data_IF_973485587366
#
_entry.id   IF_973485587366
#
_cell.length_a   1.000
_cell.length_b   1.000
_cell.length_c   1.000
_cell.angle_alpha   90.00
_cell.angle_beta   90.00
_cell.angle_gamma   90.00
#
_symmetry.space_group_name_H-M   'P 1'
#
loop_
_entity.id
_entity.type
_entity.pdbx_description
1 polymer ?
#
# COMPACT_ATOMS: atom_id res chain seq x y z
N UNK A 1 -13.84 -15.17 -20.66
CA UNK A 1 -14.69 -15.75 -19.51
C UNK A 1 -13.42 -16.79 -19.27
N UNK A 2 -13.15 -17.71 -19.51
CA UNK A 2 -11.99 -18.70 -19.58
C UNK A 2 -10.80 -18.80 -19.27
N UNK A 3 -10.16 -17.49 -19.98
CA UNK A 3 -8.58 -17.05 -19.86
C UNK A 3 -8.30 -16.14 -18.73
N UNK A 4 -9.56 -15.32 -18.24
CA UNK A 4 -8.74 -14.83 -16.93
C UNK A 4 -8.77 -15.87 -16.29
N UNK A 5 -10.40 -16.80 -16.28
CA UNK A 5 -10.12 -18.10 -14.63
C UNK A 5 -8.56 -19.13 -14.67
N UNK A 6 -8.50 -18.79 -16.08
CA UNK A 6 -7.05 -19.99 -16.14
C UNK A 6 -5.97 -19.03 -15.47
N UNK A 7 -5.69 -17.32 -15.99
CA UNK A 7 -5.02 -17.13 -15.27
C UNK A 7 -4.44 -16.76 -14.25
N UNK A 8 -5.72 -16.54 -13.25
CA UNK A 8 -6.12 -16.69 -11.92
C UNK A 8 -5.26 -18.55 -11.06
N UNK A 9 -5.95 -19.39 -11.68
CA UNK A 9 -5.09 -20.56 -11.70
C UNK A 9 -4.19 -21.09 -11.61
N UNK A 10 -3.53 -20.74 -12.58
CA UNK A 10 -2.23 -20.75 -12.93
C UNK A 10 -1.29 -20.01 -11.93
N UNK A 11 -1.47 -18.60 -11.92
CA UNK A 11 -0.91 -17.38 -11.02
C UNK A 11 -0.99 -18.40 -9.43
N UNK A 12 -2.14 -18.68 -9.09
CA UNK A 12 -2.28 -18.99 -7.58
C UNK A 12 -1.54 -20.50 -7.50
N UNK A 13 -1.44 -21.30 -8.60
CA UNK A 13 -0.60 -22.50 -8.46
C UNK A 13 0.88 -22.03 -8.35
N UNK A 14 1.61 -21.36 -9.05
CA UNK A 14 2.76 -21.20 -9.03
C UNK A 14 3.13 -20.26 -7.65
N UNK A 15 2.21 -19.47 -8.01
CA UNK A 15 2.44 -18.60 -5.87
C UNK A 15 2.78 -19.75 -4.78
N UNK A 16 1.79 -20.40 -4.33
CA UNK A 16 1.91 -21.21 -4.07
C UNK A 16 2.80 -22.64 -4.06
N UNK A 17 3.07 -22.75 -5.09
CA UNK A 17 4.02 -23.99 -5.40
C UNK A 17 6.15 -23.17 -4.91
N UNK A 18 6.20 -21.98 -5.22
CA UNK A 18 6.96 -20.88 -4.95
C UNK A 18 6.96 -20.54 -2.91
N UNK A 19 5.72 -20.50 -2.53
CA UNK A 19 5.78 -20.97 -1.15
C UNK A 19 6.25 -21.61 -0.68
N UNK A 20 6.19 -23.25 -0.75
CA UNK A 20 6.78 -24.25 -1.09
C UNK A 20 7.96 -24.84 -1.13
N UNK A 21 8.43 -24.58 -2.15
CA UNK A 21 9.83 -24.42 -2.56
C UNK A 21 11.17 -23.47 -2.43
N UNK A 22 10.25 -22.54 -1.36
CA UNK A 22 11.51 -21.82 -0.85
C UNK A 22 11.83 -22.37 0.85
N UNK A 23 10.77 -23.06 1.65
CA UNK A 23 11.22 -23.51 2.76
C UNK A 23 10.49 -22.69 3.59
N UNK A 24 9.80 -21.63 3.58
CA UNK A 24 9.70 -20.06 3.95
C UNK A 24 8.41 -19.99 4.76
N UNK A 25 8.19 -20.66 5.99
CA UNK A 25 6.86 -20.41 6.43
C UNK A 25 6.25 -19.35 6.08
N UNK A 26 7.11 -18.08 6.51
CA UNK A 26 6.45 -16.98 6.77
C UNK A 26 6.35 -16.29 5.26
N UNK A 27 6.98 -16.85 4.15
CA UNK A 27 6.25 -16.50 2.73
C UNK A 27 5.03 -17.50 2.34
N UNK A 28 5.14 -18.77 2.46
CA UNK A 28 4.08 -19.18 2.27
C UNK A 28 2.43 -18.70 3.36
N UNK A 29 2.47 -18.41 4.24
CA UNK A 29 1.32 -17.79 5.01
C UNK A 29 1.16 -16.38 4.43
N UNK A 30 1.96 -15.87 3.78
CA UNK A 30 1.47 -14.34 2.79
C UNK A 30 0.96 -14.50 1.92
N UNK A 31 1.42 -15.62 1.14
CA UNK A 31 0.65 -16.14 -0.09
C UNK A 31 -0.33 -16.44 0.20
N UNK A 32 -0.58 -17.48 1.23
CA UNK A 32 -2.08 -18.01 1.59
C UNK A 32 -2.81 -17.10 2.02
N UNK A 33 -2.27 -16.34 2.80
CA UNK A 33 -3.58 -14.89 3.12
C UNK A 33 -3.77 -14.22 1.70
N UNK A 34 -2.36 -13.61 1.53
CA UNK A 34 -2.96 -13.06 0.34
C UNK A 34 -3.97 -13.43 -1.01
N UNK A 35 -3.86 -14.68 -0.88
CA UNK A 35 -4.79 -15.33 -1.87
C UNK A 35 -6.13 -15.47 -1.39
N UNK A 36 -6.22 -15.95 0.13
CA UNK A 36 -7.64 -15.50 0.43
C UNK A 36 -8.45 -14.55 1.04
N UNK A 37 -7.49 -13.48 1.15
CA UNK A 37 -7.92 -11.94 1.36
C UNK A 37 -8.74 -11.15 0.09
N UNK A 38 -7.74 -11.63 -1.12
CA UNK A 38 -7.89 -11.41 -2.21
C UNK A 38 -9.36 -12.25 -3.19
N UNK A 39 -9.48 -13.53 -2.71
CA UNK A 39 -10.84 -14.24 -3.01
C UNK A 39 -11.74 -13.25 -2.02
N UNK A 40 -11.70 -13.17 -0.83
CA UNK A 40 -13.04 -12.70 -0.04
C UNK A 40 -13.25 -11.05 -0.41
N UNK A 41 -12.34 -10.11 -0.89
CA UNK A 41 -12.40 -9.27 -1.35
C UNK A 41 -13.05 -9.29 -3.01
N UNK A 42 -12.92 -10.58 -3.62
CA UNK A 42 -13.71 -10.10 -5.52
C UNK A 42 -14.55 -10.96 -5.42
N UNK A 43 -14.64 -12.13 -4.82
CA UNK A 43 -15.77 -13.45 -5.28
C UNK A 43 -17.36 -13.14 -5.42
N UNK A 44 -18.29 -13.27 -5.82
CA UNK A 44 -19.58 -13.12 -5.97
C UNK A 44 -20.13 -14.10 -4.81
N UNK A 45 -20.19 -13.47 -3.57
CA UNK A 45 -20.48 -14.25 -2.18
C UNK A 45 -21.29 -13.39 -1.45
N UNK A 46 -21.92 -13.59 -0.73
CA UNK A 46 -22.41 -12.65 0.65
C UNK A 46 -21.94 -12.14 1.43
N UNK A 47 -20.96 -13.51 1.66
CA UNK A 47 -19.99 -13.26 2.70
C UNK A 47 -18.49 -12.72 2.26
N UNK A 48 -17.88 -12.46 1.15
CA UNK A 48 -16.85 -12.83 0.10
C UNK A 48 -16.99 -11.91 -0.63
N UNK A 49 -17.63 -10.44 -0.97
CA UNK A 49 -17.80 -9.66 -1.82
C UNK A 49 -17.29 -7.93 -0.95
N UNK A 50 -16.17 -7.89 0.14
CA UNK A 50 -15.74 -6.90 0.64
C UNK A 50 -15.33 -5.86 -0.13
N UNK A 51 -15.25 -5.96 -1.42
CA UNK A 51 -15.13 -4.45 -2.01
C UNK A 51 -16.06 -3.55 -1.76
N UNK A 52 -17.55 -4.00 -1.47
CA UNK A 52 -18.84 -3.31 -1.91
C UNK A 52 -18.84 -2.63 -0.13
N UNK A 53 -17.72 -3.21 0.70
CA UNK A 53 -17.91 -2.45 1.76
C UNK A 53 -16.39 -1.82 2.00
N UNK A 54 -16.64 -0.49 2.37
CA UNK A 54 -15.63 0.73 2.27
C UNK A 54 -14.54 -0.38 3.15
N UNK A 55 -14.49 -0.62 4.93
CA UNK A 55 -14.35 -0.71 5.66
C UNK A 55 -13.48 -2.12 5.49
N UNK A 56 -14.02 -2.84 5.07
CA UNK A 56 -13.63 -4.37 4.98
C UNK A 56 -12.51 -4.44 3.10
N UNK A 57 -12.88 -3.44 2.83
CA UNK A 57 -11.93 -3.53 1.26
C UNK A 57 -10.47 -2.54 1.75
N UNK A 58 -10.31 -1.44 2.69
CA UNK A 58 -9.38 -1.01 3.32
C UNK A 58 -8.57 -1.90 4.24
N UNK A 59 -9.45 -2.75 5.04
CA UNK A 59 -8.94 -3.58 5.89
C UNK A 59 -8.05 -4.57 5.05
N UNK A 60 -8.40 -5.37 3.91
CA UNK A 60 -7.77 -6.44 3.72
C UNK A 60 -6.75 -5.61 2.76
N UNK A 61 -6.28 -4.34 1.95
CA UNK A 61 -5.58 -4.15 1.59
C UNK A 61 -4.42 -3.34 2.59
N UNK A 62 -4.98 -3.31 4.01
CA UNK A 62 -4.44 -2.81 4.59
C UNK A 62 -3.34 -4.54 5.72
N UNK A 63 -3.62 -5.25 5.54
CA UNK A 63 -3.78 -6.37 6.11
C UNK A 63 -2.48 -6.99 5.30
N UNK A 64 -2.86 -6.93 4.10
CA UNK A 64 -1.88 -7.83 2.74
C UNK A 64 -0.45 -6.98 2.55
N UNK A 65 -0.98 -5.50 2.17
CA UNK A 65 0.47 -4.67 2.13
C UNK A 65 1.33 -4.13 2.75
N UNK A 66 0.29 -3.87 4.03
CA UNK A 66 1.22 -3.26 5.17
C UNK A 66 1.48 -3.94 6.18
N UNK A 67 1.03 -5.17 6.62
CA UNK A 67 1.50 -6.27 7.56
C UNK A 67 1.96 -7.47 7.12
N UNK A 68 1.03 -8.03 5.91
CA UNK A 68 1.50 -9.30 5.83
C UNK A 68 3.05 -8.99 4.81
N UNK A 69 2.82 -8.50 3.74
CA UNK A 69 4.31 -8.25 2.68
C UNK A 69 5.38 -7.89 4.02
N UNK A 70 5.45 -6.71 4.82
CA UNK A 70 6.35 -6.09 5.71
C UNK A 70 6.93 -7.41 6.58
N UNK A 71 6.07 -7.70 7.11
CA UNK A 71 6.82 -8.45 8.15
C UNK A 71 7.24 -10.26 7.57
N UNK A 72 6.10 -10.42 6.89
CA UNK A 72 7.25 -11.46 6.03
C UNK A 72 7.82 -11.71 5.19
N UNK A 73 8.14 -10.83 4.56
CA UNK A 73 9.38 -10.67 3.89
C UNK A 73 10.36 -10.23 4.85
N UNK A 74 10.37 -10.16 5.34
CA UNK A 74 11.83 -9.54 6.52
C UNK A 74 11.85 -10.49 7.38
N UNK A 75 10.99 -11.48 7.94
CA UNK A 75 11.18 -12.73 8.84
C UNK A 75 11.81 -13.52 7.38
N UNK A 76 11.35 -13.77 6.28
CA UNK A 76 12.61 -14.62 5.42
C UNK A 76 13.09 -14.07 4.57
N UNK A 77 13.85 -13.05 4.58
CA UNK A 77 14.92 -12.85 4.52
C UNK A 77 16.16 -12.93 5.62
N UNK A 78 15.53 -12.34 6.69
CA UNK A 78 16.46 -12.33 8.09
C UNK A 78 16.60 -13.82 8.50
N UNK A 79 15.53 -14.84 8.55
CA UNK A 79 15.96 -15.88 8.59
C UNK A 79 16.15 -17.40 7.76
N UNK A 80 15.56 -17.23 6.68
CA UNK A 80 16.02 -18.18 6.13
C UNK A 80 16.85 -17.51 4.44
N UNK A 81 16.93 -16.75 4.60
CA UNK A 81 17.72 -16.23 3.15
C UNK A 81 19.59 -15.55 3.61
N UNK A 82 19.22 -14.85 4.85
CA UNK A 82 20.44 -14.47 5.78
C UNK A 82 20.95 -15.55 6.98
N UNK A 83 20.20 -16.02 7.39
CA UNK A 83 20.34 -17.36 8.63
C UNK A 83 20.27 -16.35 9.89
N UNK A 84 20.07 -15.45 9.64
CA UNK A 84 20.36 -14.05 10.93
C UNK A 84 19.13 -14.36 12.01
N UNK A 85 18.76 -14.02 13.41
CA UNK A 85 18.17 -14.09 14.55
C UNK A 85 17.12 -12.94 14.13
N UNK A 86 15.87 -13.55 14.02
CA UNK A 86 14.57 -12.62 14.03
C UNK A 86 14.57 -11.20 15.01
N UNK A 87 14.90 -10.47 14.98
CA UNK A 87 15.00 -9.35 15.99
C UNK A 87 14.44 -7.94 15.53
N UNK A 88 12.95 -7.58 15.95
CA UNK A 88 12.11 -6.30 15.87
C UNK A 88 13.32 -5.04 15.52
N UNK A 89 13.46 -4.44 14.08
CA UNK A 89 14.35 -3.61 13.83
C UNK A 89 13.75 -2.34 13.63
N UNK A 90 14.31 -1.01 14.40
CA UNK A 90 13.73 0.38 13.99
C UNK A 90 13.35 0.55 12.63
N UNK A 91 13.73 0.05 11.87
CA UNK A 91 13.23 0.38 10.18
C UNK A 91 12.08 -0.53 10.07
N UNK A 92 12.16 -1.94 10.31
CA UNK A 92 11.10 -2.73 10.19
C UNK A 92 9.70 -2.11 10.80
N UNK A 93 9.90 -1.66 12.04
CA UNK A 93 8.33 -0.80 12.75
C UNK A 93 8.14 0.57 12.04
N UNK A 94 9.07 1.10 11.19
CA UNK A 94 9.19 2.09 10.84
C UNK A 94 8.38 2.42 9.01
N UNK A 95 8.65 0.92 8.69
CA UNK A 95 8.46 0.77 7.46
C UNK A 95 7.04 0.41 7.57
N UNK A 96 6.58 -0.89 8.43
CA UNK A 96 5.32 -1.21 8.97
C UNK A 96 4.26 0.05 8.88
N UNK A 97 4.55 1.45 9.88
CA UNK A 97 3.53 1.97 10.23
C UNK A 97 3.53 2.86 9.39
N UNK A 98 4.57 3.59 8.39
CA UNK A 98 4.71 4.31 7.02
C UNK A 98 3.29 3.51 6.21
N UNK A 99 3.84 2.20 5.85
CA UNK A 99 2.88 1.94 4.91
C UNK A 99 1.24 1.63 5.13
N UNK A 100 1.45 1.21 6.58
CA UNK A 100 -0.15 1.60 7.51
C UNK A 100 -0.61 2.54 7.43
N UNK A 101 -0.21 3.54 7.52
CA UNK A 101 -0.44 4.95 7.36
C UNK A 101 -0.68 5.45 6.26
N UNK A 102 0.12 5.05 5.01
CA UNK A 102 0.06 5.26 3.57
C UNK A 102 -1.37 4.73 2.96
N UNK A 103 -1.86 3.31 3.38
CA UNK A 103 -3.02 2.73 3.26
C UNK A 103 -4.17 3.04 3.35
N UNK A 104 -3.95 4.14 4.83
CA UNK A 104 -5.34 5.35 5.02
C UNK A 104 -5.36 6.08 3.86
N UNK A 105 -4.23 6.54 3.55
CA UNK A 105 -4.56 7.67 2.42
C UNK A 105 -4.63 7.30 1.00
N UNK A 106 -4.27 5.75 0.23
CA UNK A 106 -4.59 5.25 -0.50
C UNK A 106 -6.43 5.23 -0.64
N UNK A 107 -6.66 4.39 0.88
CA UNK A 107 -8.45 4.63 0.81
C UNK A 107 -8.91 5.82 0.71
N UNK A 108 -8.96 6.97 1.20
CA UNK A 108 -9.32 8.17 1.21
C UNK A 108 -9.43 8.57 -0.14
N UNK A 109 -8.28 8.57 -1.22
CA UNK A 109 -8.17 9.05 -2.43
C UNK A 109 -8.50 7.97 -3.24
N UNK A 110 -9.12 6.88 -3.28
CA UNK A 110 -9.55 5.80 -4.50
C UNK A 110 -10.93 6.37 -3.79
N UNK A 111 -11.58 6.79 -3.18
CA UNK A 111 -12.64 6.93 -3.02
C UNK A 111 -13.30 8.73 -3.26
N UNK A 112 -12.39 9.54 -3.51
CA UNK A 112 -12.83 11.09 -3.92
C UNK A 112 -13.14 10.93 -5.43
N UNK A 113 -12.24 10.39 -6.58
CA UNK A 113 -13.04 9.75 -8.06
C UNK A 113 -14.62 9.05 -7.87
N UNK A 114 -14.99 8.12 -6.88
CA UNK A 114 -16.16 7.42 -6.53
C UNK A 114 -17.55 7.83 -5.81
N UNK A 115 -17.24 9.13 -5.42
CA UNK A 115 -17.88 10.41 -4.80
C UNK A 115 -19.43 10.36 -5.31
N UNK A 116 -19.78 9.96 -6.83
CA UNK A 116 -21.02 10.02 -7.15
C UNK A 116 -21.57 9.02 -7.31
N UNK A 117 -21.08 7.74 -7.76
CA UNK A 117 -21.21 6.84 -7.47
C UNK A 117 -21.45 5.93 -5.88
N UNK A 118 -20.80 6.54 -4.89
CA UNK A 118 -21.28 6.41 -3.28
C UNK A 118 -22.14 6.83 -3.29
N UNK A 119 -22.56 8.02 -3.66
CA UNK A 119 -24.37 8.65 -3.45
C UNK A 119 -25.44 8.40 -4.02
N UNK A 120 -25.10 7.91 -5.19
CA UNK A 120 -26.05 6.89 -5.64
C UNK A 120 -26.50 5.79 -4.98
N UNK A 121 -25.60 4.80 -4.66
CA UNK A 121 -26.13 3.40 -4.12
C UNK A 121 -26.03 3.83 -2.05
N UNK A 122 -25.90 5.08 -2.02
CA UNK A 122 -26.22 5.56 -0.44
C UNK A 122 -25.16 5.12 0.70
N UNK A 123 -24.19 5.19 0.18
CA UNK A 123 -22.53 4.71 0.66
C UNK A 123 -22.02 6.49 1.71
N UNK A 124 -21.75 6.40 2.77
CA UNK A 124 -21.71 7.35 3.34
C UNK A 124 -19.84 8.11 3.54
N UNK A 125 -19.92 7.74 2.39
CA UNK A 125 -17.45 7.57 2.57
C UNK A 125 -17.38 9.21 2.63
N UNK A 126 -16.16 9.23 3.36
CA UNK A 126 -15.58 10.55 4.20
C UNK A 126 -15.85 11.62 2.91
N UNK A 127 -15.52 11.07 1.64
CA UNK A 127 -15.58 12.09 0.20
C UNK A 127 -16.89 12.79 -0.03
N UNK A 128 -17.82 11.58 0.44
CA UNK A 128 -19.29 12.21 0.45
C UNK A 128 -19.59 13.28 1.08
N UNK A 129 -19.28 13.23 2.61
CA UNK A 129 -19.72 13.68 3.76
C UNK A 129 -18.63 15.23 3.64
N UNK A 130 -17.42 15.42 3.28
CA UNK A 130 -16.62 16.65 3.43
C UNK A 130 -16.32 17.06 1.75
N UNK A 131 -17.07 16.51 0.95
CA UNK A 131 -16.41 16.84 -0.23
C UNK A 131 -15.29 16.81 -0.89
N UNK A 132 -15.11 16.36 -1.95
CA UNK A 132 -14.03 16.08 -3.15
C UNK A 132 -12.74 17.14 -2.43
N UNK A 133 -12.95 18.45 -2.27
CA UNK A 133 -11.80 19.53 -2.37
C UNK A 133 -11.20 19.09 -0.81
N UNK A 134 -12.17 18.91 0.24
CA UNK A 134 -11.54 19.10 0.89
C UNK A 134 -10.70 17.74 1.64
N UNK A 135 -11.30 16.33 0.99
CA UNK A 135 -10.78 15.28 0.95
C UNK A 135 -9.45 15.39 0.03
N UNK A 136 -9.41 15.99 -0.98
CA UNK A 136 -8.10 15.93 -1.69
C UNK A 136 -7.09 16.80 -1.11
N UNK A 137 -7.27 18.30 -0.30
CA UNK A 137 -6.70 18.37 0.04
C UNK A 137 -5.78 17.89 1.87
N UNK A 138 -6.68 17.04 2.76
CA UNK A 138 -6.55 16.24 3.70
C UNK A 138 -5.67 15.31 2.80
N UNK A 139 -5.68 13.92 1.93
CA UNK A 139 -4.51 13.33 1.35
C UNK A 139 -3.50 14.13 0.78
N UNK A 140 -3.43 15.37 0.21
CA UNK A 140 -2.40 15.71 0.01
C UNK A 140 -1.62 15.82 1.17
N UNK A 141 -1.98 16.49 2.18
CA UNK A 141 -1.17 16.93 3.54
C UNK A 141 -1.01 15.65 4.21
N UNK A 142 -1.46 14.82 4.19
CA UNK A 142 -1.61 13.37 4.61
C UNK A 142 -0.10 12.68 4.64
N UNK A 143 0.31 12.62 2.66
CA UNK A 143 0.85 12.39 1.99
C UNK A 143 2.47 13.38 2.24
N UNK A 144 2.28 14.57 2.49
CA UNK A 144 3.07 15.12 2.84
C UNK A 144 4.47 15.55 3.99
N UNK A 145 3.02 15.25 4.91
CA UNK A 145 3.57 14.81 6.28
C UNK A 145 4.07 13.01 6.60
N UNK A 146 3.94 12.28 5.83
CA UNK A 146 4.67 11.22 5.25
C UNK A 146 6.15 11.29 4.94
N UNK A 147 5.91 11.58 3.55
CA UNK A 147 7.09 11.96 2.77
C UNK A 147 8.01 13.16 3.93
N UNK A 148 7.72 13.75 4.84
CA UNK A 148 8.60 14.91 6.05
C UNK A 148 9.16 14.06 6.49
N UNK A 149 7.94 13.07 7.74
CA UNK A 149 8.53 12.48 8.70
C UNK A 149 9.58 11.14 7.87
N UNK A 150 9.43 10.56 6.80
CA UNK A 150 9.89 9.68 6.41
C UNK A 150 11.80 10.45 6.49
N UNK A 151 11.96 12.08 5.89
CA UNK A 151 13.20 12.54 5.72
C UNK A 151 13.78 12.25 6.90
N UNK A 152 13.03 13.11 8.34
CA UNK A 152 13.42 13.08 9.46
C UNK A 152 13.80 11.59 10.12
N UNK A 153 12.82 10.77 9.94
CA UNK A 153 13.41 9.39 10.61
C UNK A 153 15.22 9.54 9.50
N UNK A 154 15.21 9.88 8.71
CA UNK A 154 16.21 9.14 7.06
C UNK A 154 17.32 9.58 8.05
N UNK A 155 17.25 11.03 8.42
CA UNK A 155 18.04 11.81 9.22
C UNK A 155 18.47 11.60 10.43
N UNK A 156 18.10 10.80 11.38
CA UNK A 156 18.49 10.22 12.34
C UNK A 156 19.07 8.54 12.14
N UNK A 157 19.76 7.91 10.86
CA UNK A 157 19.63 6.78 10.29
C UNK A 157 21.89 6.53 10.48
N UNK A 158 22.08 5.48 11.10
CA UNK A 158 23.62 5.76 11.48
C UNK A 158 24.10 4.99 10.29
N UNK A 159 23.45 4.68 9.34
CA UNK A 159 24.03 3.94 7.82
C UNK A 159 23.66 4.93 6.86
N UNK A 160 25.00 5.50 6.42
CA UNK A 160 25.08 6.53 5.27
C UNK A 160 24.02 5.85 4.24
N UNK A 161 24.43 4.93 3.38
CA UNK A 161 23.50 4.67 2.07
C UNK A 161 21.98 4.91 2.87
N UNK A 162 21.37 4.23 3.66
CA UNK A 162 20.46 4.05 4.33
C UNK A 162 19.66 6.00 4.40
N UNK A 163 20.59 6.43 5.29
CA UNK A 163 20.32 7.75 5.31
C UNK A 163 19.80 8.42 4.22
N UNK A 164 21.03 8.99 2.86
CA UNK A 164 20.80 9.34 1.31
C UNK A 164 19.45 8.57 0.48
N UNK A 165 19.57 7.29 1.18
CA UNK A 165 18.40 6.93 -0.05
C UNK A 165 16.84 7.44 0.49
N UNK A 166 17.15 7.23 2.00
CA UNK A 166 15.71 7.84 2.46
C UNK A 166 15.30 9.22 2.46
N UNK A 167 16.14 9.94 2.48
CA UNK A 167 16.04 11.21 2.10
C UNK A 167 16.14 12.06 1.33
N UNK A 168 16.78 11.61 -0.01
CA UNK A 168 16.61 12.30 -1.57
C UNK A 168 15.43 11.55 -2.06
N UNK A 169 15.16 9.99 -1.71
CA UNK A 169 13.88 9.72 -2.14
C UNK A 169 12.87 10.44 -1.55
N UNK A 170 12.41 10.00 -0.57
CA UNK A 170 11.08 10.87 0.14
C UNK A 170 10.98 12.35 -0.40
N UNK A 171 12.12 12.71 -0.19
CA UNK A 171 11.96 14.84 -1.25
C UNK A 171 11.71 14.88 -2.34
N UNK A 172 12.37 13.71 -3.25
CA UNK A 172 12.10 13.69 -4.49
C UNK A 172 10.25 13.58 -4.74
N UNK A 173 9.88 12.86 -3.82
CA UNK A 173 8.74 12.09 -4.00
C UNK A 173 7.48 13.53 -2.85
N UNK A 174 8.05 13.82 -2.46
CA UNK A 174 7.17 15.51 -2.16
C UNK A 174 7.21 16.59 -2.64
N UNK A 175 8.73 16.67 -3.53
CA UNK A 175 8.94 17.79 -4.55
C UNK A 175 7.94 17.38 -6.02
N UNK A 176 7.90 15.97 -6.27
CA UNK A 176 6.69 15.16 -7.74
C UNK A 176 5.28 15.21 -7.51
N UNK A 177 5.30 15.22 -5.69
CA UNK A 177 3.29 15.26 -5.81
C UNK A 177 3.65 16.99 -5.55
N UNK A 178 4.11 17.78 -4.91
CA UNK A 178 3.96 19.14 -4.71
C UNK A 178 3.73 19.97 -6.39
N UNK A 179 5.22 19.45 -6.97
CA UNK A 179 4.79 20.15 -8.69
C UNK A 179 3.16 19.49 -9.68
N UNK A 180 3.11 18.39 -9.31
CA UNK A 180 1.63 18.13 -9.75
C UNK A 180 0.35 18.46 -9.34
N UNK A 181 0.26 18.92 -7.95
CA UNK A 181 -0.99 19.20 -7.21
C UNK A 181 -1.59 20.63 -8.07
N UNK A 182 -0.81 21.30 -8.10
CA UNK A 182 -1.31 23.13 -9.28
C UNK A 182 -1.75 22.31 -10.47
N UNK A 183 -1.46 21.18 -10.77
CA UNK A 183 -2.26 20.50 -12.47
C UNK A 183 -3.59 19.99 -11.97
N UNK A 184 -3.87 19.86 -11.03
CA UNK A 184 -5.33 18.88 -10.76
C UNK A 184 -6.55 20.01 -10.82
N UNK A 185 -6.89 19.60 -11.66
CA UNK A 185 -8.42 20.32 -11.67
C UNK A 185 -9.33 18.91 -10.76
N UNK A 186 -9.79 19.46 -9.39
CA UNK A 186 -10.79 19.01 -8.60
C UNK A 186 -12.40 18.80 -9.36
N UNK A 187 -13.04 19.45 -10.27
CA UNK A 187 -14.53 18.97 -11.03
C UNK A 187 -14.07 18.03 -12.08
N UNK A 188 -13.12 17.62 -12.71
CA UNK A 188 -13.05 16.81 -13.30
C UNK A 188 -12.64 15.34 -12.84
N UNK A 189 -13.34 14.37 -13.00
CA UNK A 189 -13.14 12.87 -12.26
C UNK A 189 -11.88 12.49 -13.13
N UNK A 190 -11.39 12.45 -14.65
CA UNK A 190 -10.36 11.53 -15.04
C UNK A 190 -9.27 12.50 -14.99
N UNK A 191 -9.39 14.04 -13.89
CA UNK A 191 -8.12 14.40 -13.47
C UNK A 191 -7.25 14.27 -12.46
N UNK A 192 -8.72 14.05 -11.28
CA UNK A 192 -8.23 13.41 -10.12
C UNK A 192 -8.07 11.86 -10.36
N UNK A 193 -8.61 10.86 -11.56
CA UNK A 193 -8.01 9.71 -11.23
C UNK A 193 -6.58 9.81 -11.78
N UNK A 194 -6.15 10.18 -12.97
CA UNK A 194 -5.32 10.45 -13.09
C UNK A 194 -3.91 10.58 -12.60
N UNK A 195 -4.06 12.52 -11.27
CA UNK A 195 -4.01 12.46 -10.02
C UNK A 195 -3.20 10.89 -9.35
N UNK A 196 -4.52 10.66 -8.97
CA UNK A 196 -4.33 9.68 -7.88
C UNK A 196 -3.62 8.14 -8.66
N UNK A 197 -3.55 7.79 -9.70
CA UNK A 197 -2.71 7.09 -10.29
C UNK A 197 -1.40 7.18 -10.38
N UNK A 198 -1.09 8.32 -10.63
CA UNK A 198 0.45 9.28 -10.37
C UNK A 198 0.91 9.10 -9.19
N UNK A 199 0.15 8.97 -8.08
CA UNK A 199 0.53 9.50 -6.97
C UNK A 199 0.94 7.92 -6.29
N UNK A 200 0.03 7.16 -6.35
CA UNK A 200 -0.22 6.03 -5.37
C UNK A 200 1.02 4.71 -5.92
N UNK A 201 1.26 4.43 -7.47
CA UNK A 201 2.53 3.38 -7.32
C UNK A 201 4.21 3.78 -6.76
N UNK A 202 4.11 5.18 -6.92
CA UNK A 202 5.62 5.37 -6.14
C UNK A 202 5.70 5.24 -5.27
N UNK A 203 5.24 4.26 -4.16
CA UNK A 203 5.79 4.12 -2.64
C UNK A 203 6.01 2.45 -2.43
N UNK A 204 6.10 1.83 -3.39
CA UNK A 204 6.33 0.36 -3.49
C UNK A 204 7.89 0.21 -3.58
N UNK A 205 8.49 1.31 -3.90
CA UNK A 205 10.04 0.75 -4.50
C UNK A 205 11.18 1.26 -3.67
N UNK A 206 11.05 1.63 -2.39
CA UNK A 206 12.78 2.25 -2.00
C UNK A 206 12.79 1.65 -0.32
N UNK A 207 11.83 0.95 0.03
CA UNK A 207 11.79 0.29 1.14
C UNK A 207 12.65 -1.11 1.41
N UNK A 208 12.98 -1.62 0.07
CA UNK A 208 13.78 -2.94 0.38
C UNK A 208 15.26 -2.58 0.26
N UNK A 209 15.75 -1.44 0.32
CA UNK A 209 17.71 -1.29 0.15
C UNK A 209 17.93 -0.74 1.12
N UNK A 210 17.27 -1.11 2.45
CA UNK A 210 18.22 -0.24 4.14
C UNK A 210 18.78 -1.61 4.73
N UNK A 211 19.45 -2.64 4.32
CA UNK A 211 20.03 -3.68 4.97
C UNK A 211 20.88 -4.34 4.11
N UNK A 212 22.43 -3.29 4.11
CA UNK A 212 23.44 -3.56 4.03
C UNK A 212 24.27 -3.21 5.44
N UNK A 213 24.34 -3.18 6.21
CA UNK A 213 25.48 -2.90 7.47
C UNK A 213 24.80 -3.68 8.37
#
# INVERSE_FOLDING_TARGET
>A
MATGINIIFVASLVSMAMGILFESPPLFFALTISMFLGTAYSVEHPLLRWKRHPVLAASAIMIVRALVVQLAFFIHMQKYVLGRPIAVKKPLVFATAFMCFFSVVIALFKDIPDVDGDKDFGIQSLSVKLGRENVFWLCVKMLLMAYTSAVLVGALSSSLPSRFITIFGHAMLAWSLMYRVPSVDLTSKASITSFYIYSMPNISLFHLFAEKN
#
